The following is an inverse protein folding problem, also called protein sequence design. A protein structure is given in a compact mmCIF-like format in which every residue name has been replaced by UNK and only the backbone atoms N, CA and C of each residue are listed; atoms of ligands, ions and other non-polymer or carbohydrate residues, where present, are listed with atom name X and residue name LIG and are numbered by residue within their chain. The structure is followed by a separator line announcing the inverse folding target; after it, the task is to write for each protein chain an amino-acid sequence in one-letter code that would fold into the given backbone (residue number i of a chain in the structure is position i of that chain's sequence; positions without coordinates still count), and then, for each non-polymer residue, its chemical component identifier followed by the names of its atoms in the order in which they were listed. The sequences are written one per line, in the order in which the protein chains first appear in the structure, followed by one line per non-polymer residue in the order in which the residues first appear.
data_IF_013663773145
#
_entry.id   IF_013663773145
#
_cell.length_a   1.000
_cell.length_b   1.000
_cell.length_c   1.000
_cell.angle_alpha   90.00
_cell.angle_beta   90.00
_cell.angle_gamma   90.00
#
_symmetry.space_group_name_H-M   'P 1'
#
loop_
_entity.id
_entity.type
_entity.pdbx_description
1 polymer ?
#
# COMPACT_ATOMS: atom_id res chain seq x y z
N UNK A 1 3.57 -38.52 50.15
CA UNK A 1 2.31 -38.65 50.03
C UNK A 1 1.57 -37.16 49.75
N UNK A 2 1.13 -37.22 49.07
CA UNK A 2 0.37 -35.83 48.76
C UNK A 2 0.85 -34.46 48.95
N UNK A 3 0.33 -33.61 48.07
CA UNK A 3 -0.23 -32.14 47.84
C UNK A 3 0.71 -31.53 46.85
N UNK A 4 0.91 -30.98 45.60
CA UNK A 4 -0.18 -29.91 44.68
C UNK A 4 -0.50 -28.69 45.75
N UNK A 5 0.09 -27.90 44.95
CA UNK A 5 -0.75 -26.32 44.92
C UNK A 5 0.28 -25.66 43.20
N UNK A 6 -0.64 -25.73 42.26
CA UNK A 6 -1.10 -24.68 40.91
C UNK A 6 0.16 -24.03 40.72
N UNK A 7 0.70 -23.58 39.48
CA UNK A 7 0.45 -22.50 38.60
C UNK A 7 -0.34 -22.45 37.51
N UNK A 8 -1.32 -22.18 37.28
CA UNK A 8 -1.80 -21.78 36.06
C UNK A 8 -1.52 -20.50 35.89
N UNK A 9 -0.36 -20.27 35.04
CA UNK A 9 -0.05 -19.21 34.26
C UNK A 9 -0.76 -18.65 32.86
N UNK A 10 -2.09 -18.14 32.73
CA UNK A 10 -2.82 -17.11 32.22
C UNK A 10 -2.03 -17.05 30.65
N UNK A 11 -2.30 -17.80 29.25
CA UNK A 11 -2.07 -17.11 28.47
C UNK A 11 -3.33 -16.49 27.55
N UNK A 12 -3.49 -15.30 27.92
CA UNK A 12 -4.62 -14.58 27.75
C UNK A 12 -4.53 -14.57 26.06
N UNK A 13 -5.06 -15.36 25.32
CA UNK A 13 -5.05 -15.57 23.87
C UNK A 13 -7.07 -14.55 23.42
N UNK A 14 -6.50 -13.23 23.51
CA UNK A 14 -7.18 -12.44 22.94
C UNK A 14 -7.38 -12.86 21.47
N UNK A 15 -8.59 -13.91 20.97
CA UNK A 15 -9.32 -13.47 19.60
C UNK A 15 -10.25 -12.36 19.47
N UNK A 16 -8.82 -11.31 18.73
CA UNK A 16 -10.24 -10.13 18.08
C UNK A 16 -11.26 -10.61 16.74
N UNK A 17 -12.17 -11.08 17.66
CA UNK A 17 -13.31 -11.44 16.23
C UNK A 17 -13.20 -10.35 15.29
N UNK A 18 -12.89 -11.28 14.34
CA UNK A 18 -12.93 -10.00 12.95
C UNK A 18 -14.39 -9.51 12.66
N UNK A 19 -14.55 -8.28 12.40
CA UNK A 19 -16.28 -7.54 12.26
C UNK A 19 -17.01 -8.12 10.85
N UNK A 20 -16.82 -9.74 10.74
CA UNK A 20 -17.36 -9.89 9.72
C UNK A 20 -19.19 -9.70 9.33
N UNK A 21 -19.56 -8.77 10.22
CA UNK A 21 -20.81 -8.83 9.84
C UNK A 21 -21.89 -7.99 8.81
N UNK A 22 -20.96 -7.40 7.43
CA UNK A 22 -20.99 -6.51 6.23
C UNK A 22 -20.91 -6.70 5.14
N UNK A 23 -20.04 -7.61 5.19
CA UNK A 23 -19.51 -8.24 3.33
C UNK A 23 -21.17 -8.61 2.83
N UNK A 24 -21.70 -9.10 3.76
CA UNK A 24 -23.34 -9.55 3.15
C UNK A 24 -24.24 -8.88 2.24
N UNK A 25 -24.41 -7.34 2.13
CA UNK A 25 -25.22 -6.48 1.40
C UNK A 25 -25.02 -6.46 -0.09
N UNK A 26 -23.84 -7.20 -0.31
CA UNK A 26 -23.96 -7.29 -1.87
C UNK A 26 -24.52 -8.31 -3.18
N UNK A 27 -25.11 -9.58 -2.43
CA UNK A 27 -25.09 -10.78 -3.49
C UNK A 27 -26.69 -10.78 -3.29
N UNK A 28 -27.57 -10.07 -2.63
CA UNK A 28 -29.02 -10.85 -2.37
C UNK A 28 -29.81 -10.05 -3.63
N UNK A 29 -29.60 -9.03 -4.24
CA UNK A 29 -30.89 -8.86 -4.99
C UNK A 29 -30.36 -9.02 -6.54
N UNK A 30 -30.98 -10.06 -7.03
CA UNK A 30 -31.45 -10.38 -8.30
C UNK A 30 -32.21 -11.97 -8.35
N UNK A 31 -33.24 -12.41 -7.95
CA UNK A 31 -34.34 -13.39 -8.00
C UNK A 31 -35.47 -12.26 -8.79
N UNK A 32 -36.03 -11.75 -9.76
CA UNK A 32 -37.10 -11.56 -9.95
C UNK A 32 -37.37 -13.40 -10.63
N UNK A 33 -38.03 -14.10 -9.65
CA UNK A 33 -39.03 -14.81 -9.28
C UNK A 33 -40.36 -14.67 -9.85
N UNK A 34 -40.80 -14.69 -11.46
CA UNK A 34 -42.03 -14.84 -11.72
C UNK A 34 -42.28 -16.16 -12.21
N UNK A 35 -43.31 -16.45 -11.04
CA UNK A 35 -44.18 -17.75 -11.09
C UNK A 35 -44.99 -18.16 -10.46
N UNK A 36 -45.92 -18.25 -10.65
CA UNK A 36 -47.89 -18.31 -9.59
C UNK A 36 -47.33 -19.76 -9.52
N UNK A 37 -47.07 -20.51 -8.00
CA UNK A 37 -47.26 -21.52 -6.95
C UNK A 37 -48.04 -21.25 -6.22
N UNK A 38 -49.14 -21.80 -5.73
CA UNK A 38 -50.03 -22.13 -5.25
C UNK A 38 -49.19 -22.00 -3.70
N UNK A 39 -49.99 -21.22 -2.73
CA UNK A 39 -50.03 -21.27 -1.49
C UNK A 39 -49.88 -22.42 -0.49
N UNK A 40 -48.95 -23.83 -0.76
CA UNK A 40 -48.92 -24.55 0.41
C UNK A 40 -47.26 -23.59 1.05
N UNK A 41 -47.59 -23.28 2.50
CA UNK A 41 -46.68 -23.03 3.72
C UNK A 41 -45.84 -23.71 3.67
N UNK A 42 -44.94 -23.57 2.89
CA UNK A 42 -43.63 -24.82 3.63
C UNK A 42 -43.14 -23.97 4.57
N UNK A 43 -43.69 -24.99 5.87
CA UNK A 43 -43.01 -24.44 7.64
C UNK A 43 -41.58 -24.73 7.47
N UNK A 44 -41.04 -23.82 6.56
CA UNK A 44 -39.74 -23.52 6.90
C UNK A 44 -38.98 -23.97 8.19
N UNK A 45 -38.65 -25.28 8.58
CA UNK A 45 -37.39 -25.55 9.59
C UNK A 45 -36.77 -24.93 9.57
N UNK A 46 -36.90 -23.93 10.87
CA UNK A 46 -36.03 -22.57 10.90
C UNK A 46 -34.91 -23.12 12.01
N UNK A 47 -34.28 -24.11 12.39
CA UNK A 47 -33.35 -25.22 12.86
C UNK A 47 -32.66 -25.11 11.60
N UNK A 48 -32.89 -26.15 10.74
CA UNK A 48 -32.30 -26.42 9.70
C UNK A 48 -31.51 -25.70 8.54
N UNK A 49 -32.68 -24.46 8.28
CA UNK A 49 -32.21 -23.24 7.51
C UNK A 49 -30.78 -22.87 8.36
N UNK A 50 -30.81 -22.67 9.77
CA UNK A 50 -29.43 -21.87 10.14
C UNK A 50 -28.39 -22.99 10.28
N UNK A 51 -28.41 -23.97 10.47
CA UNK A 51 -27.68 -25.00 10.16
C UNK A 51 -27.10 -25.03 8.95
N UNK A 52 -27.78 -25.01 7.44
CA UNK A 52 -27.26 -24.82 6.21
C UNK A 52 -26.54 -23.47 6.02
N UNK A 53 -27.21 -22.47 6.55
CA UNK A 53 -26.75 -21.38 6.57
C UNK A 53 -25.46 -21.35 7.24
N UNK A 54 -25.01 -21.99 8.19
CA UNK A 54 -23.77 -21.98 8.47
C UNK A 54 -22.76 -22.90 7.80
N UNK A 55 -22.68 -23.77 8.06
CA UNK A 55 -22.59 -24.35 6.38
C UNK A 55 -22.16 -23.46 5.44
N UNK A 56 -23.16 -23.04 4.81
CA UNK A 56 -22.51 -21.98 3.33
C UNK A 56 -21.54 -20.70 3.97
N UNK A 57 -21.69 -20.60 5.04
CA UNK A 57 -20.95 -19.21 5.55
C UNK A 57 -19.32 -19.78 5.84
N UNK A 58 -19.29 -20.81 6.73
CA UNK A 58 -17.86 -21.85 5.95
C UNK A 58 -17.33 -21.96 5.22
N UNK A 59 -17.78 -22.75 4.19
CA UNK A 59 -17.65 -22.85 2.69
C UNK A 59 -17.09 -22.03 2.02
N UNK A 60 -18.06 -20.81 2.34
CA UNK A 60 -17.99 -19.23 1.31
C UNK A 60 -16.50 -18.88 2.05
N UNK A 61 -15.99 -18.90 3.62
CA UNK A 61 -15.29 -18.33 4.29
C UNK A 61 -13.66 -18.83 3.50
N UNK A 62 -14.23 -20.85 3.38
CA UNK A 62 -12.88 -21.44 3.20
C UNK A 62 -12.46 -20.87 1.55
N UNK A 63 -13.25 -21.19 0.90
CA UNK A 63 -12.96 -20.76 -0.85
C UNK A 63 -12.86 -18.93 -1.01
N UNK A 64 -13.05 -18.28 -0.37
CA UNK A 64 -12.41 -16.78 0.03
C UNK A 64 -10.86 -16.82 0.58
N UNK A 65 -10.70 -17.58 1.54
CA UNK A 65 -9.63 -18.06 1.95
C UNK A 65 -8.00 -18.58 1.10
N UNK A 66 -8.77 -19.69 0.62
CA UNK A 66 -7.88 -20.41 -0.78
C UNK A 66 -7.97 -20.08 -1.65
N UNK A 67 -8.69 -18.74 -2.11
CA UNK A 67 -8.68 -18.18 -3.42
C UNK A 67 -7.66 -16.49 -2.86
N UNK A 68 -7.54 -16.24 -1.65
CA UNK A 68 -6.77 -15.43 -1.27
C UNK A 68 -5.15 -15.82 -1.59
N UNK A 69 -5.28 -17.26 -0.72
CA UNK A 69 -4.02 -17.77 -0.61
C UNK A 69 -3.05 -18.16 -2.25
N UNK A 70 -4.10 -18.30 -3.09
CA UNK A 70 -3.85 -18.41 -4.66
C UNK A 70 -3.51 -17.51 -4.90
N UNK A 71 -4.10 -16.71 -5.21
CA UNK A 71 -3.93 -15.75 -5.75
C UNK A 71 -2.18 -14.51 -5.29
N UNK A 72 -1.98 -14.57 -3.37
CA UNK A 72 -0.79 -14.19 -3.02
C UNK A 72 0.37 -15.01 -3.71
N UNK A 73 0.25 -16.62 -3.62
CA UNK A 73 1.26 -17.33 -4.11
C UNK A 73 1.64 -16.35 -5.91
N UNK A 74 0.42 -16.86 -6.75
CA UNK A 74 0.56 -16.39 -8.22
C UNK A 74 0.87 -14.93 -8.43
N UNK A 75 0.77 -14.12 -7.80
CA UNK A 75 1.56 -12.47 -7.68
C UNK A 75 2.82 -12.62 -7.13
N UNK A 76 3.29 -13.81 -6.22
CA UNK A 76 4.50 -13.65 -5.27
C UNK A 76 5.57 -13.84 -6.92
N UNK A 77 4.95 -14.88 -7.54
CA UNK A 77 5.78 -15.74 -8.13
C UNK A 77 6.19 -14.60 -9.28
N UNK A 78 4.73 -14.31 -9.88
CA UNK A 78 4.87 -13.14 -10.85
C UNK A 78 5.60 -12.58 -10.88
N UNK A 79 5.56 -11.43 -9.86
CA UNK A 79 6.14 -10.23 -8.80
C UNK A 79 7.87 -10.51 -8.85
N UNK A 80 8.39 -11.85 -8.64
CA UNK A 80 9.63 -12.09 -8.56
C UNK A 80 10.22 -12.25 -10.24
N UNK A 81 9.61 -12.00 -11.40
CA UNK A 81 10.12 -11.56 -12.63
C UNK A 81 9.66 -10.49 -13.17
N UNK A 82 10.47 -9.88 -13.54
CA UNK A 82 9.44 -8.65 -14.38
C UNK A 82 8.84 -8.76 -15.94
N UNK A 83 9.06 -10.01 -16.91
CA UNK A 83 7.78 -10.82 -18.07
C UNK A 83 7.15 -11.12 -17.07
N UNK A 84 6.90 -12.09 -16.65
CA UNK A 84 6.27 -12.89 -15.98
C UNK A 84 5.13 -11.78 -15.15
N UNK A 85 5.30 -10.70 -14.36
CA UNK A 85 4.40 -9.72 -13.76
C UNK A 85 3.48 -8.55 -14.95
N UNK A 86 4.64 -8.14 -16.21
CA UNK A 86 3.76 -7.92 -17.47
C UNK A 86 2.58 -8.77 -17.90
N UNK A 87 2.85 -9.96 -17.83
CA UNK A 87 2.31 -11.12 -18.46
C UNK A 87 1.27 -11.03 -17.93
N UNK A 88 1.18 -11.21 -16.61
CA UNK A 88 -0.05 -11.82 -15.78
C UNK A 88 -0.73 -10.24 -15.80
N UNK A 89 -0.18 -9.13 -15.49
CA UNK A 89 -0.98 -7.91 -16.02
C UNK A 89 -1.81 -7.73 -16.89
N UNK A 90 -1.27 -7.76 -18.29
CA UNK A 90 -1.35 -7.46 -19.66
C UNK A 90 -2.67 -8.52 -19.70
N UNK A 91 -2.63 -9.79 -19.43
CA UNK A 91 -3.56 -10.80 -19.31
C UNK A 91 -5.06 -10.20 -18.27
N UNK A 92 -4.67 -9.81 -17.09
CA UNK A 92 -5.95 -9.12 -16.72
C UNK A 92 -6.57 -8.11 -17.04
N UNK A 93 -5.55 -7.35 -17.67
CA UNK A 93 -5.82 -5.97 -18.18
C UNK A 93 -6.96 -6.31 -19.45
N UNK A 94 -6.08 -7.18 -20.22
CA UNK A 94 -7.01 -7.76 -21.72
C UNK A 94 -8.79 -8.70 -21.07
N UNK A 95 -8.53 -9.06 -19.83
CA UNK A 95 -9.77 -9.90 -19.61
C UNK A 95 -10.83 -8.86 -18.89
N UNK A 96 -10.57 -7.69 -18.29
CA UNK A 96 -11.31 -6.65 -17.84
C UNK A 96 -11.85 -5.61 -18.83
N UNK A 97 -11.12 -5.24 -19.50
CA UNK A 97 -11.07 -3.83 -20.30
C UNK A 97 -11.37 -4.16 -21.35
N UNK A 98 -11.19 -5.31 -22.39
CA UNK A 98 -11.64 -5.90 -23.80
C UNK A 98 -12.39 -7.28 -23.30
N UNK A 99 -12.57 -7.96 -22.24
CA UNK A 99 -13.65 -8.91 -22.25
C UNK A 99 -13.15 -10.10 -22.65
N UNK A 100 -13.66 -11.16 -22.16
CA UNK A 100 -12.65 -12.80 -22.94
C UNK A 100 -13.16 -13.33 -24.36
N UNK A 101 -14.12 -12.47 -25.24
CA UNK A 101 -14.90 -12.83 -26.25
C UNK A 101 -13.90 -12.18 -27.73
N UNK A 102 -13.87 -13.06 -28.52
CA UNK A 102 -12.81 -13.17 -29.99
C UNK A 102 -13.05 -11.56 -30.11
N UNK A 103 -13.78 -10.36 -30.34
CA UNK A 103 -13.99 -9.06 -30.66
C UNK A 103 -12.61 -8.78 -30.00
N UNK A 104 -12.96 -8.88 -28.71
CA UNK A 104 -11.69 -8.13 -27.41
C UNK A 104 -10.58 -8.59 -27.81
N UNK A 105 -9.90 -9.48 -28.16
CA UNK A 105 -8.99 -10.06 -28.55
C UNK A 105 -8.29 -9.57 -29.64
N UNK A 106 -8.69 -9.18 -30.72
CA UNK A 106 -8.73 -8.04 -31.67
C UNK A 106 -8.22 -6.83 -31.24
N UNK A 107 -9.35 -5.97 -30.24
CA UNK A 107 -9.37 -4.81 -30.35
C UNK A 107 -7.62 -4.60 -28.80
N UNK A 108 -7.66 -5.68 -28.25
CA UNK A 108 -6.62 -5.87 -27.22
C UNK A 108 -5.47 -5.91 -28.34
N UNK A 109 -5.21 -6.89 -28.97
CA UNK A 109 -3.86 -6.93 -29.86
C UNK A 109 -3.73 -5.55 -30.64
N UNK A 110 -4.49 -4.43 -30.99
CA UNK A 110 -4.36 -2.99 -31.72
C UNK A 110 -3.60 -2.21 -30.83
N UNK A 111 -4.16 -2.39 -29.28
CA UNK A 111 -4.60 -1.72 -28.23
C UNK A 111 -2.81 -1.86 -27.78
N UNK A 112 -2.35 -2.99 -27.79
CA UNK A 112 -0.95 -3.66 -27.59
C UNK A 112 0.22 -2.89 -28.58
N UNK A 113 -0.70 -3.04 -29.70
CA UNK A 113 0.54 -2.50 -30.69
C UNK A 113 0.75 -1.05 -30.64
N UNK A 114 -0.33 -0.42 -30.86
CA UNK A 114 -0.47 1.42 -30.32
C UNK A 114 0.14 1.68 -28.99
N UNK A 115 0.80 0.27 -28.45
CA UNK A 115 1.13 0.84 -26.88
C UNK A 115 2.52 0.22 -26.55
N UNK A 116 3.02 -0.53 -27.89
CA UNK A 116 4.39 -0.97 -27.84
C UNK A 116 5.48 -0.38 -27.20
N UNK A 117 5.80 0.64 -27.46
CA UNK A 117 7.02 1.48 -26.90
C UNK A 117 6.86 1.41 -25.13
N UNK A 118 5.47 2.01 -25.03
CA UNK A 118 4.79 2.35 -23.62
C UNK A 118 5.22 0.70 -22.14
N UNK A 119 4.40 -0.28 -23.02
CA UNK A 119 4.63 -1.55 -22.42
C UNK A 119 5.85 -2.27 -22.51
N UNK A 120 6.76 -2.23 -23.09
CA UNK A 120 8.22 -2.60 -22.98
C UNK A 120 9.23 -1.73 -22.72
N UNK A 121 8.37 -0.12 -21.86
CA UNK A 121 9.97 0.94 -21.09
C UNK A 121 9.96 -0.20 -19.89
N UNK A 122 11.61 0.51 -19.34
CA UNK A 122 11.40 -0.22 -18.30
C UNK A 122 11.15 0.40 -17.09
N UNK A 123 10.41 1.63 -17.57
CA UNK A 123 9.87 2.37 -16.20
C UNK A 123 8.25 1.64 -15.93
N UNK A 124 8.00 1.52 -17.16
CA UNK A 124 6.35 0.42 -17.03
C UNK A 124 7.00 -1.84 -16.51
N UNK A 125 7.88 -1.99 -16.94
CA UNK A 125 7.40 -2.98 -16.51
C UNK A 125 8.39 -3.51 -15.29
N UNK A 126 9.09 -2.16 -14.71
CA UNK A 126 9.23 -2.07 -13.02
C UNK A 126 7.96 -1.48 -12.59
N UNK A 127 7.40 -0.72 -12.91
CA UNK A 127 5.95 -0.44 -11.97
C UNK A 127 4.71 -1.73 -11.81
N UNK A 128 5.00 -2.35 -12.90
CA UNK A 128 4.26 -3.46 -13.05
C UNK A 128 4.64 -4.45 -11.82
N UNK A 129 6.33 -4.66 -12.12
CA UNK A 129 6.72 -6.02 -11.33
C UNK A 129 6.19 -5.11 -9.85
N UNK A 130 6.50 -3.97 -9.60
CA UNK A 130 6.45 -4.05 -7.75
C UNK A 130 5.15 -3.93 -7.30
N UNK A 131 3.74 -3.16 -8.57
CA UNK A 131 2.77 -3.18 -8.28
C UNK A 131 2.08 -4.35 -7.80
N UNK A 132 2.70 -5.72 -8.36
CA UNK A 132 2.37 -7.30 -8.40
C UNK A 132 2.78 -7.89 -6.92
N UNK A 133 4.07 -7.52 -6.97
CA UNK A 133 4.87 -7.66 -5.53
C UNK A 133 3.87 -7.03 -4.45
N UNK A 134 3.24 -5.59 -4.80
CA UNK A 134 2.63 -5.35 -3.32
C UNK A 134 1.27 -5.52 -3.34
N UNK A 135 0.88 -6.34 -4.19
CA UNK A 135 -0.20 -6.81 -4.27
C UNK A 135 -0.42 -8.03 -3.71
N UNK A 136 0.63 -9.13 -3.69
CA UNK A 136 1.23 -9.96 -3.01
C UNK A 136 1.03 -9.99 -1.26
N UNK A 137 1.66 -8.87 -1.15
CA UNK A 137 1.82 -8.56 0.18
C UNK A 137 0.65 -8.07 0.91
N UNK A 138 -0.78 -7.19 0.25
CA UNK A 138 -1.85 -7.05 0.38
C UNK A 138 -3.09 -8.17 0.76
N UNK A 139 -2.95 -9.02 0.02
CA UNK A 139 -3.10 -10.32 -0.16
C UNK A 139 -3.10 -11.69 1.03
N UNK A 140 -1.23 -11.13 1.43
CA UNK A 140 -1.56 -12.18 2.89
C UNK A 140 -1.86 -11.47 4.03
N UNK A 141 -2.17 -9.79 3.91
CA UNK A 141 -2.27 -8.88 4.78
C UNK A 141 -3.52 -9.31 5.47
N UNK A 142 -4.51 -9.57 4.28
CA UNK A 142 -6.19 -10.12 4.24
C UNK A 142 -6.23 -11.41 4.67
N UNK A 143 -5.48 -12.21 4.33
CA UNK A 143 -5.29 -13.45 5.28
C UNK A 143 -5.35 -13.69 6.84
N UNK A 144 -4.61 -12.96 7.50
CA UNK A 144 -4.98 -12.29 8.58
C UNK A 144 -3.37 -12.51 9.75
N UNK A 145 -3.27 -12.46 10.49
CA UNK A 145 -1.93 -12.38 11.45
C UNK A 145 -1.03 -13.87 10.70
N UNK A 146 -1.36 -14.69 10.66
CA UNK A 146 -0.38 -16.11 10.48
C UNK A 146 0.16 -16.12 9.03
N UNK A 147 -0.54 -15.33 8.34
CA UNK A 147 0.41 -15.39 6.96
C UNK A 147 0.19 -13.68 6.48
N UNK A 148 -0.19 -13.03 7.63
CA UNK A 148 0.27 -11.18 7.18
C UNK A 148 2.17 -10.99 7.17
N UNK A 149 2.58 -10.08 6.38
CA UNK A 149 3.59 -9.75 5.93
C UNK A 149 4.41 -9.62 6.93
N UNK A 150 5.66 -9.98 7.50
CA UNK A 150 6.36 -9.40 7.86
C UNK A 150 6.91 -8.09 8.16
N UNK A 151 7.07 -7.50 9.03
CA UNK A 151 7.49 -6.24 8.79
C UNK A 151 8.89 -5.71 7.86
N UNK A 152 9.93 -6.95 8.37
CA UNK A 152 11.26 -7.00 6.70
C UNK A 152 10.84 -6.76 5.71
N UNK A 153 9.62 -8.03 5.39
CA UNK A 153 8.76 -8.05 3.59
C UNK A 153 8.66 -6.60 3.28
N UNK A 154 8.04 -5.90 4.36
CA UNK A 154 7.74 -4.31 3.99
C UNK A 154 9.20 -3.44 3.67
N UNK A 155 9.65 -3.98 4.24
CA UNK A 155 10.85 -2.81 4.55
C UNK A 155 11.68 -3.28 2.70
N UNK A 156 11.69 -4.02 2.26
CA UNK A 156 12.31 -4.47 1.22
C UNK A 156 11.87 -4.61 0.02
N UNK A 157 10.30 -4.20 -0.25
CA UNK A 157 9.23 -3.66 -0.96
C UNK A 157 9.90 -2.25 -1.22
N UNK A 158 9.53 -1.68 0.33
CA UNK A 158 10.08 -0.15 0.07
C UNK A 158 10.97 0.87 -0.40
N UNK A 159 12.24 0.03 0.23
CA UNK A 159 13.19 0.12 -0.59
C UNK A 159 13.78 -0.25 -2.22
N UNK A 160 13.01 -0.98 -2.77
CA UNK A 160 12.94 -1.40 -4.12
C UNK A 160 11.89 -0.58 -4.77
N UNK A 161 10.83 -0.24 -4.28
CA UNK A 161 10.18 0.67 -4.40
C UNK A 161 10.77 2.26 -4.60
N UNK A 162 10.75 2.67 -3.70
CA UNK A 162 12.14 4.08 -3.75
C UNK A 162 13.51 3.46 -4.51
N UNK A 163 14.23 2.93 -4.76
CA UNK A 163 15.42 3.12 -5.06
C UNK A 163 14.75 2.68 -6.90
N UNK A 164 13.45 2.38 -6.87
CA UNK A 164 13.02 2.65 -8.81
C UNK A 164 12.70 4.10 -9.20
N UNK A 165 12.80 4.68 -8.09
CA UNK A 165 12.08 6.23 -8.56
C UNK A 165 13.52 6.61 -8.68
N UNK A 166 14.39 6.85 -8.01
CA UNK A 166 16.15 7.11 -8.62
C UNK A 166 16.35 6.75 -9.34
N UNK A 167 16.09 6.01 -10.71
CA UNK A 167 16.89 5.55 -11.92
C UNK A 167 16.57 6.47 -12.40
N UNK A 168 17.15 7.80 -13.02
CA UNK A 168 17.37 8.47 -14.10
C UNK A 168 16.85 7.73 -15.60
N UNK A 169 15.87 8.16 -16.11
CA UNK A 169 15.44 7.51 -17.64
C UNK A 169 16.65 7.65 -18.25
N UNK A 170 18.12 7.54 -18.20
CA UNK A 170 18.92 7.21 -19.45
C UNK A 170 20.33 7.35 -19.06
N UNK A 171 20.65 6.18 -19.24
CA UNK A 171 22.24 5.96 -19.46
C UNK A 171 22.55 5.64 -21.00
N UNK A 172 21.49 5.51 -21.54
CA UNK A 172 21.62 5.40 -23.28
C UNK A 172 21.03 6.28 -24.59
N UNK A 173 20.52 7.69 -23.90
CA UNK A 173 20.96 8.32 -25.43
C UNK A 173 22.42 8.56 -26.01
N UNK A 174 22.13 7.54 -26.48
CA UNK A 174 23.33 7.46 -27.23
C UNK A 174 23.53 9.74 -28.13
N UNK A 175 24.20 10.36 -27.83
CA UNK A 175 24.22 11.60 -28.08
C UNK A 175 24.29 11.12 -29.45
N UNK A 176 23.36 11.40 -30.59
CA UNK A 176 23.26 11.60 -31.85
C UNK A 176 23.84 12.45 -32.36
N UNK A 177 24.55 12.67 -33.19
CA UNK A 177 25.14 14.45 -33.44
C UNK A 177 23.90 15.21 -34.39
N UNK A 178 23.72 16.22 -34.13
CA UNK A 178 23.19 17.19 -34.96
C UNK A 178 23.15 17.15 -36.05
N UNK A 179 22.69 15.97 -36.87
CA UNK A 179 22.70 16.58 -38.49
C UNK A 179 21.48 17.78 -38.89
N UNK A 180 21.72 18.97 -39.30
CA UNK A 180 21.32 20.13 -39.88
C UNK A 180 20.87 19.43 -41.17
N UNK A 181 19.57 19.57 -41.64
CA UNK A 181 18.86 19.28 -42.42
C UNK A 181 17.79 19.48 -42.62
N UNK A 182 16.74 20.32 -43.09
CA UNK A 182 15.37 20.71 -43.11
C UNK A 182 14.30 19.88 -43.54
N UNK A 183 12.75 19.98 -43.52
CA UNK A 183 12.01 20.69 -44.89
C UNK A 183 10.58 20.36 -43.60
N UNK A 184 9.76 21.67 -43.74
CA UNK A 184 8.80 21.64 -43.13
C UNK A 184 7.60 21.07 -44.06
N UNK A 185 6.58 19.87 -43.54
CA UNK A 185 5.85 19.60 -44.11
C UNK A 185 4.23 19.67 -42.74
N UNK A 186 3.94 20.41 -43.53
CA UNK A 186 2.36 21.23 -42.72
C UNK A 186 1.15 20.33 -42.83
N UNK A 187 0.89 19.44 -42.17
CA UNK A 187 0.02 18.26 -41.97
C UNK A 187 -1.06 18.86 -40.77
N UNK A 188 -2.33 19.35 -41.15
CA UNK A 188 -3.67 19.90 -40.40
C UNK A 188 -3.90 18.10 -40.00
N UNK A 189 -3.94 17.95 -39.33
CA UNK A 189 -4.89 17.00 -38.73
C UNK A 189 -5.14 17.31 -37.20
N UNK A 190 -6.24 17.61 -36.48
CA UNK A 190 -6.99 17.47 -35.43
C UNK A 190 -6.89 15.89 -34.86
N UNK A 191 -5.86 15.70 -33.90
CA UNK A 191 -5.98 14.39 -33.63
C UNK A 191 -5.51 14.64 -32.49
N UNK A 192 -6.11 15.01 -31.23
CA UNK A 192 -5.77 15.33 -29.95
C UNK A 192 -4.76 14.14 -29.41
N UNK A 193 -3.54 14.65 -29.22
CA UNK A 193 -2.30 13.74 -29.20
C UNK A 193 -2.63 13.87 -27.41
N UNK A 194 -3.14 13.23 -26.63
CA UNK A 194 -2.82 12.67 -25.44
C UNK A 194 -1.37 12.62 -25.18
N UNK A 195 -0.96 14.07 -24.59
CA UNK A 195 0.55 14.19 -24.25
C UNK A 195 1.13 13.29 -23.35
N UNK A 196 2.08 12.84 -24.12
CA UNK A 196 2.82 11.98 -23.14
C UNK A 196 3.25 11.86 -21.53
N UNK A 197 1.92 11.26 -21.21
CA UNK A 197 1.90 10.93 -19.76
C UNK A 197 2.66 9.73 -19.77
N UNK A 198 3.51 9.54 -18.69
CA UNK A 198 4.65 8.61 -18.99
C UNK A 198 3.88 7.68 -18.26
N UNK A 199 4.01 6.43 -18.17
CA UNK A 199 3.38 5.26 -17.87
C UNK A 199 3.09 4.71 -16.30
N UNK A 200 3.20 5.87 -15.60
CA UNK A 200 3.45 5.93 -14.33
C UNK A 200 2.05 5.92 -13.35
N UNK A 201 1.29 6.79 -14.28
CA UNK A 201 -0.34 7.43 -13.53
C UNK A 201 -1.25 5.98 -13.46
N UNK A 202 -0.92 4.98 -14.45
CA UNK A 202 -1.77 3.62 -13.73
C UNK A 202 -1.70 2.95 -12.60
N UNK A 203 -0.33 3.17 -12.01
CA UNK A 203 0.17 2.61 -11.09
C UNK A 203 -0.25 3.42 -9.56
N UNK A 204 -1.03 4.80 -10.22
CA UNK A 204 -1.02 5.83 -9.00
C UNK A 204 -2.67 5.37 -8.68
N UNK A 205 -3.39 5.10 -8.71
CA UNK A 205 -4.71 4.55 -8.57
C UNK A 205 -4.45 3.00 -7.08
N UNK A 206 -6.12 3.24 -5.97
CA UNK A 206 -6.25 2.00 -5.08
C UNK A 206 -6.27 0.83 -6.03
N UNK A 207 -5.51 -0.14 -4.96
CA UNK A 207 -5.20 -1.54 -5.75
C UNK A 207 -6.69 -1.99 -6.05
N UNK A 208 -7.83 -1.86 -5.62
CA UNK A 208 -9.14 -2.25 -5.59
C UNK A 208 -9.72 -1.98 -6.97
N UNK A 209 -8.96 -1.14 -7.75
CA UNK A 209 -9.47 -0.36 -9.12
C UNK A 209 -8.48 -1.30 -9.74
N UNK A 210 -7.11 -2.30 -9.62
CA UNK A 210 -6.61 -2.60 -10.15
C UNK A 210 -7.14 -3.87 -11.49
N UNK A 211 -6.39 -3.79 -12.50
CA UNK A 211 -7.37 -4.69 -13.56
C UNK A 211 -6.70 -6.53 -12.69
N UNK A 212 -5.47 -6.30 -12.70
CA UNK A 212 -5.37 -7.68 -11.32
C UNK A 212 -6.73 -8.34 -10.38
N UNK A 213 -6.75 -7.05 -9.55
CA UNK A 213 -7.75 -7.93 -8.23
C UNK A 213 -9.15 -7.36 -8.82
N UNK A 214 -9.74 -7.18 -10.10
CA UNK A 214 -10.83 -6.54 -10.77
C UNK A 214 -10.84 -8.50 -11.23
N UNK A 215 -9.93 -8.53 -12.45
CA UNK A 215 -9.77 -10.14 -13.18
C UNK A 215 -9.90 -11.75 -11.98
N UNK A 216 -9.18 -11.47 -11.14
CA UNK A 216 -9.73 -12.44 -9.78
C UNK A 216 -11.07 -12.07 -8.88
N UNK A 217 -11.50 -11.19 -8.88
CA UNK A 217 -12.54 -10.92 -8.61
C UNK A 217 -12.26 -10.95 -6.69
N UNK A 218 -11.12 -10.40 -6.42
CA UNK A 218 -11.23 -10.24 -5.00
C UNK A 218 -11.11 -8.88 -4.51
N UNK A 219 -12.28 -7.91 -5.00
CA UNK A 219 -12.08 -6.37 -4.68
C UNK A 219 -12.81 -6.32 -3.47
N UNK A 220 -13.45 -7.17 -3.31
CA UNK A 220 -14.62 -7.27 -1.60
C UNK A 220 -13.98 -7.80 -0.37
N UNK A 221 -13.07 -8.66 -0.83
CA UNK A 221 -12.00 -9.07 0.13
C UNK A 221 -10.82 -7.80 0.82
N UNK A 222 -10.43 -7.28 -0.12
CA UNK A 222 -9.59 -6.19 -0.06
C UNK A 222 -9.69 -4.94 0.32
N UNK A 223 -11.26 -5.00 0.50
CA UNK A 223 -11.97 -4.04 0.75
C UNK A 223 -11.74 -3.07 2.45
N UNK A 224 -11.58 -4.34 3.04
CA UNK A 224 -11.49 -4.01 4.62
C UNK A 224 -9.60 -3.96 5.13
N UNK A 225 -9.26 -3.74 3.76
CA UNK A 225 -7.54 -4.19 4.21
C UNK A 225 -6.57 -2.74 4.06
N UNK A 226 -7.00 -2.01 4.99
CA UNK A 226 -5.95 -0.26 4.59
C UNK A 226 -5.30 -0.19 3.47
N UNK A 227 -4.06 -0.92 3.35
CA UNK A 227 -3.12 -1.32 2.93
C UNK A 227 -3.53 -1.49 1.13
N UNK A 228 -4.58 -1.75 0.79
CA UNK A 228 -5.72 -1.73 -0.85
C UNK A 228 -5.88 -0.52 -1.07
N UNK A 229 -6.13 0.42 -0.23
CA UNK A 229 -6.34 1.89 -0.65
C UNK A 229 -5.30 2.58 -1.21
N UNK A 230 -3.81 2.15 -0.50
CA UNK A 230 -3.00 2.90 -1.08
C UNK A 230 -2.34 2.72 -2.20
N UNK A 231 -1.81 3.83 -2.76
CA UNK A 231 -0.69 3.80 -4.54
C UNK A 231 0.08 2.70 -4.28
N UNK A 232 0.18 1.75 -5.03
CA UNK A 232 1.70 0.98 -5.42
C UNK A 232 2.24 2.43 -5.74
N UNK A 233 2.51 2.65 -6.22
CA UNK A 233 3.81 3.64 -7.08
C UNK A 233 3.47 4.90 -6.05
N UNK A 234 2.90 5.20 -5.26
CA UNK A 234 3.42 5.98 -4.01
C UNK A 234 4.36 5.81 -3.26
N UNK A 235 5.62 6.35 -2.88
CA UNK A 235 6.79 6.43 -2.34
C UNK A 235 6.40 6.74 -0.84
N UNK A 236 5.79 8.24 -0.81
CA UNK A 236 5.27 8.62 0.13
C UNK A 236 4.37 7.99 1.04
N UNK A 237 3.04 7.76 0.17
CA UNK A 237 1.68 7.06 0.95
C UNK A 237 2.21 5.48 1.07
N UNK A 238 2.92 4.95 0.41
CA UNK A 238 3.25 3.17 1.11
C UNK A 238 4.23 3.60 2.34
N UNK A 239 5.40 4.33 2.66
CA UNK A 239 6.07 4.89 3.48
C UNK A 239 5.52 4.58 4.70
N UNK A 240 4.26 6.21 4.48
CA UNK A 240 3.45 6.38 5.82
C UNK A 240 2.16 5.92 6.03
N UNK A 241 1.66 5.25 5.31
CA UNK A 241 0.44 4.48 5.66
C UNK A 241 0.42 3.17 5.75
N UNK A 242 1.58 2.01 5.40
CA UNK A 242 1.74 0.91 5.33
C UNK A 242 3.09 0.55 6.43
N UNK A 243 4.68 1.14 5.52
CA UNK A 243 5.33 0.75 5.85
C UNK A 243 5.61 1.08 7.62
N UNK A 244 5.68 2.24 7.82
CA UNK A 244 6.16 2.87 9.24
C UNK A 244 5.03 2.52 10.22
N UNK A 245 4.04 2.17 9.56
CA UNK A 245 2.72 1.64 11.02
C UNK A 245 3.53 -0.08 11.56
N UNK A 246 3.73 -0.59 10.31
CA UNK A 246 3.88 -2.33 10.76
C UNK A 246 5.72 -2.39 11.47
N UNK A 247 6.47 -1.08 11.02
CA UNK A 247 7.55 -0.95 11.86
C UNK A 247 7.64 -0.22 13.45
N UNK A 248 6.57 0.47 13.36
CA UNK A 248 5.94 1.02 14.63
C UNK A 248 5.69 -0.20 15.52
N UNK A 249 4.66 -1.08 14.83
CA UNK A 249 3.91 -2.49 15.67
C UNK A 249 5.48 -3.19 16.16
N UNK A 250 5.92 -3.71 15.43
CA UNK A 250 7.25 -4.45 15.60
C UNK A 250 8.15 -3.83 16.29
N UNK A 251 8.30 -2.30 16.17
CA UNK A 251 9.48 -1.80 17.06
C UNK A 251 10.94 -1.80 16.60
N UNK A 252 10.47 -2.24 15.31
CA UNK A 252 12.11 -1.91 14.72
C UNK A 252 13.04 -0.84 14.53
N UNK A 253 13.81 -1.05 14.66
CA UNK A 253 15.06 0.05 14.55
C UNK A 253 15.57 0.23 12.70
N UNK A 254 14.99 -0.66 11.73
CA UNK A 254 15.11 -0.71 10.40
C UNK A 254 14.04 0.80 10.27
N UNK A 255 13.48 1.48 10.87
CA UNK A 255 12.52 2.75 10.42
C UNK A 255 13.25 4.04 10.65
N UNK A 256 14.30 3.92 11.28
CA UNK A 256 15.03 5.00 11.64
C UNK A 256 16.27 4.83 10.34
N UNK A 257 16.26 3.61 9.69
CA UNK A 257 17.13 3.97 8.69
C UNK A 257 16.33 3.75 7.15
N UNK A 258 15.44 3.73 7.55
CA UNK A 258 14.67 4.38 6.53
C UNK A 258 14.28 5.89 6.33
N UNK A 259 13.95 6.52 7.20
CA UNK A 259 13.91 7.96 7.63
C UNK A 259 15.30 8.65 7.04
N UNK A 260 16.44 7.97 7.61
CA UNK A 260 17.74 8.27 6.86
C UNK A 260 18.16 8.37 5.65
N UNK A 261 17.50 7.15 4.67
CA UNK A 261 17.19 7.07 3.56
C UNK A 261 16.58 7.92 3.00
N UNK A 262 15.24 7.93 3.25
CA UNK A 262 14.30 8.83 3.01
C UNK A 262 14.84 10.73 2.90
N UNK A 263 14.88 11.22 3.78
CA UNK A 263 15.89 12.48 4.22
C UNK A 263 16.98 12.94 3.53
N UNK A 264 17.68 11.96 3.02
CA UNK A 264 18.82 11.69 2.29
C UNK A 264 18.66 12.11 1.19
N UNK A 265 17.51 11.52 0.44
CA UNK A 265 17.17 11.58 -1.20
C UNK A 265 16.39 12.77 -1.18
N UNK A 266 15.59 13.60 -0.53
CA UNK A 266 14.90 14.77 -0.54
C UNK A 266 15.76 15.96 -0.32
N UNK A 267 16.85 15.70 0.81
CA UNK A 267 18.04 16.54 0.94
C UNK A 267 19.12 16.77 -0.59
N UNK A 268 19.31 15.76 -1.39
CA UNK A 268 19.83 15.52 -2.72
C UNK A 268 18.59 16.00 -4.20
N UNK A 269 17.58 15.77 -3.96
CA UNK A 269 17.12 16.31 -4.67
C UNK A 269 16.85 17.94 -4.78
N UNK A 270 16.50 18.31 -3.39
CA UNK A 270 16.82 19.96 -3.55
C UNK A 270 17.92 20.50 -3.38
N UNK A 271 19.11 19.93 -3.41
CA UNK A 271 20.30 20.36 -3.82
C UNK A 271 20.00 20.44 -5.49
N UNK A 272 19.53 19.28 -6.08
CA UNK A 272 19.40 19.73 -7.92
C UNK A 272 18.61 20.78 -7.99
N UNK A 273 17.50 21.02 -7.21
CA UNK A 273 16.47 21.97 -7.85
C UNK A 273 16.96 23.64 -7.05
N UNK A 274 18.36 23.68 -6.80
CA UNK A 274 19.24 24.83 -6.11
C UNK A 274 19.13 26.21 -7.10
N UNK A 275 18.25 26.21 -8.15
CA UNK A 275 17.88 27.29 -9.28
C UNK A 275 16.37 27.84 -8.94
N UNK A 276 15.48 27.61 -7.93
CA UNK A 276 14.42 27.62 -7.14
C UNK A 276 14.17 28.18 -5.67
N UNK A 277 13.60 28.59 -5.74
CA UNK A 277 13.05 29.40 -4.05
C UNK A 277 12.69 28.28 -3.05
N UNK A 278 12.48 26.78 -4.16
CA UNK A 278 12.29 25.29 -3.14
C UNK A 278 13.01 25.19 -1.97
N UNK A 279 14.20 25.49 -2.58
CA UNK A 279 15.64 24.71 -1.63
C UNK A 279 15.63 25.59 -0.07
N UNK A 280 15.16 26.65 -0.26
CA UNK A 280 15.50 27.28 0.77
C UNK A 280 14.16 26.77 1.77
N UNK A 281 12.68 27.06 1.03
CA UNK A 281 11.48 26.68 1.61
C UNK A 281 11.57 24.63 2.03
N UNK A 282 12.29 24.02 1.69
CA UNK A 282 12.87 22.77 2.04
C UNK A 282 13.80 22.62 3.36
N UNK A 283 14.45 23.00 3.47
CA UNK A 283 15.66 23.78 4.46
C UNK A 283 15.01 23.84 6.10
N UNK A 284 13.92 25.04 5.36
CA UNK A 284 13.49 25.74 6.65
C UNK A 284 12.41 25.44 6.92
N UNK A 285 11.67 24.72 6.38
CA UNK A 285 10.33 24.27 6.49
C UNK A 285 10.15 22.60 6.61
N UNK A 286 10.68 22.14 5.50
CA UNK A 286 10.15 20.71 5.61
C UNK A 286 11.16 19.64 6.27
N UNK A 287 12.50 19.93 5.68
CA UNK A 287 13.58 19.23 6.35
C UNK A 287 13.19 19.18 8.36
N UNK A 288 13.09 20.19 9.21
CA UNK A 288 12.97 20.16 9.90
C UNK A 288 11.50 19.65 10.68
N UNK A 289 10.96 19.41 10.11
CA UNK A 289 9.13 18.45 9.78
C UNK A 289 9.94 16.99 10.15
N UNK A 290 10.37 16.31 9.01
CA UNK A 290 10.94 15.24 8.91
C UNK A 290 11.80 15.01 9.64
N UNK A 291 12.82 15.55 10.60
CA UNK A 291 13.34 15.29 11.63
C UNK A 291 12.18 15.24 12.92
N UNK A 292 11.20 16.04 13.09
CA UNK A 292 10.55 15.68 14.05
C UNK A 292 9.68 14.40 13.88
N UNK A 293 9.13 14.28 12.69
CA UNK A 293 8.50 12.66 12.52
C UNK A 293 9.54 11.73 12.52
N UNK A 294 10.86 11.63 12.63
CA UNK A 294 11.47 10.82 12.79
C UNK A 294 11.83 10.82 14.29
N UNK A 295 11.85 11.77 15.04
CA UNK A 295 12.24 11.77 16.58
C UNK A 295 10.88 10.91 16.95
N UNK A 296 9.68 11.08 16.52
CA UNK A 296 8.19 10.73 17.29
C UNK A 296 8.10 8.91 16.72
N UNK A 297 8.68 8.75 16.00
CA UNK A 297 9.18 7.55 15.60
C UNK A 297 9.94 6.65 16.63
N UNK A 298 11.13 7.45 17.19
CA UNK A 298 12.18 6.87 17.85
C UNK A 298 11.38 6.74 19.26
N UNK A 299 10.60 7.43 19.78
CA UNK A 299 9.59 6.99 20.90
C UNK A 299 8.82 6.34 20.95
N UNK A 300 7.77 5.80 19.45
CA UNK A 300 7.27 4.72 19.27
C UNK A 300 7.94 3.65 19.20
N UNK A 301 8.92 3.52 18.85
CA UNK A 301 9.46 2.43 18.97
C UNK A 301 10.09 2.06 20.30
N UNK A 302 10.08 2.83 21.62
CA UNK A 302 10.83 2.58 22.99
C UNK A 302 12.23 3.25 23.01
N UNK A 303 12.21 4.12 22.19
CA UNK A 303 13.74 5.27 22.42
C UNK A 303 13.30 6.34 22.94
N UNK A 304 12.92 6.59 23.70
CA UNK A 304 12.10 7.98 23.89
C UNK A 304 12.75 9.36 24.60
N UNK A 305 13.82 8.51 25.26
CA UNK A 305 14.98 9.45 25.46
C UNK A 305 15.88 9.87 24.10
N UNK A 306 16.08 9.26 23.78
CA UNK A 306 16.91 9.70 22.37
C UNK A 306 15.77 10.46 21.23
N UNK A 307 14.40 10.59 21.31
CA UNK A 307 13.65 10.94 20.76
C UNK A 307 13.70 12.08 21.16
N UNK A 308 13.33 12.54 22.61
CA UNK A 308 12.92 13.51 23.24
C UNK A 308 14.66 14.63 22.89
N UNK A 309 15.72 13.46 23.20
CA UNK A 309 17.21 14.33 23.07
C UNK A 309 16.67 14.86 21.22
N UNK A 310 16.45 14.33 20.39
CA UNK A 310 16.67 14.76 19.21
C UNK A 310 15.60 15.92 18.74
N UNK A 311 14.11 16.26 19.27
CA UNK A 311 13.40 16.95 19.37
C UNK A 311 13.89 18.11 20.02
N UNK A 312 14.78 17.99 21.31
CA UNK A 312 15.39 19.55 21.69
C UNK A 312 16.65 20.05 20.74
N UNK A 313 17.24 19.14 19.77
CA UNK A 313 17.86 19.42 19.10
C UNK A 313 17.42 20.25 17.95
N UNK A 314 16.13 19.39 17.51
CA UNK A 314 15.78 20.05 16.16
C UNK A 314 14.86 22.25 17.14
N UNK A 315 14.66 22.05 18.34
CA UNK A 315 14.14 23.38 18.78
C UNK A 315 14.91 24.11 18.86
N UNK A 316 16.40 23.77 18.87
CA UNK A 316 17.23 24.72 18.88
C UNK A 316 18.18 25.57 18.04
N UNK A 317 17.79 24.31 17.01
CA UNK A 317 18.58 24.41 15.56
C UNK A 317 17.54 25.52 14.72
N UNK A 318 15.90 25.58 14.77
CA UNK A 318 14.81 26.11 14.25
C UNK A 318 13.92 26.44 15.25
N UNK A 319 14.25 27.95 15.72
CA UNK A 319 13.62 28.42 17.10
C UNK A 319 12.76 29.33 16.07
N UNK A 320 12.47 29.73 14.71
CA UNK A 320 11.29 30.36 14.40
C UNK A 320 10.87 29.41 13.46
N UNK A 321 10.73 28.08 13.00
CA UNK A 321 9.68 27.17 12.54
C UNK A 321 8.44 27.39 12.86
N UNK A 322 7.18 27.82 12.06
CA UNK A 322 5.73 27.93 11.88
C UNK A 322 5.41 27.10 12.89
N UNK A 323 6.18 25.97 13.28
CA UNK A 323 5.12 24.77 14.22
C UNK A 323 5.95 24.57 15.32
N UNK A 324 7.36 25.65 15.41
CA UNK A 324 7.75 25.25 17.03
C UNK A 324 7.11 25.43 18.24
N UNK A 325 6.14 26.67 18.41
CA UNK A 325 4.84 26.72 19.44
C UNK A 325 4.81 25.47 19.60
N UNK A 326 4.15 24.48 18.89
CA UNK A 326 3.02 23.27 18.89
C UNK A 326 4.35 22.08 19.38
N UNK A 327 5.39 22.29 18.68
CA UNK A 327 6.21 21.40 19.45
C UNK A 327 6.69 21.38 20.58
N UNK A 328 7.28 22.99 21.32
CA UNK A 328 7.55 23.03 22.50
C UNK A 328 6.38 22.60 23.43
N UNK A 329 4.57 22.67 22.55
CA UNK A 329 3.72 22.09 23.57
C UNK A 329 3.83 20.82 24.11
N UNK A 330 4.00 19.67 23.19
CA UNK A 330 3.97 18.45 23.08
C UNK A 330 5.04 17.99 23.63
N UNK A 331 6.32 18.71 23.65
CA UNK A 331 7.26 18.34 24.42
C UNK A 331 7.33 18.65 26.12
N UNK A 332 6.60 19.89 26.31
CA UNK A 332 5.99 19.82 27.56
C UNK A 332 4.97 19.22 28.42
N UNK A 333 3.81 18.69 27.08
CA UNK A 333 3.45 17.73 27.98
C UNK A 333 3.94 16.26 28.10
N UNK A 334 4.80 15.94 27.34
CA UNK A 334 5.76 15.03 26.91
C UNK A 334 6.43 14.55 28.81
N UNK A 335 7.12 15.87 28.66
CA UNK A 335 7.69 15.51 29.99
C UNK A 335 7.14 16.11 31.33
N UNK A 336 6.04 16.84 31.38
CA UNK A 336 5.39 17.02 32.33
C UNK A 336 4.53 16.18 32.84
N UNK A 337 4.13 15.07 31.62
CA UNK A 337 3.33 13.97 32.30
C UNK A 337 3.34 12.70 32.91
N UNK A 338 5.13 12.96 33.19
CA UNK A 338 4.98 11.46 34.35
C UNK A 338 5.52 12.44 35.86
N UNK A 339 4.90 13.53 36.23
CA UNK A 339 4.70 13.67 37.86
C UNK A 339 3.04 13.61 38.00
N UNK A 340 2.71 12.57 37.98
CA UNK A 340 1.83 11.85 38.88
C UNK A 340 1.89 10.66 39.35
N UNK A 341 2.56 10.66 40.40
CA UNK A 341 2.74 9.46 41.86
C UNK A 341 4.10 10.02 42.51
N UNK A 342 3.98 11.14 43.65
CA UNK A 342 4.97 10.79 44.67
C UNK A 342 3.57 10.13 45.81
N UNK A 343 3.63 9.33 46.44
CA UNK A 343 2.30 9.42 47.94
C UNK A 343 2.45 10.44 48.36
N UNK A 344 1.68 11.29 48.73
CA UNK A 344 1.40 12.21 49.40
C UNK A 344 2.01 11.70 51.13
N UNK A 345 3.50 11.87 51.56
CA UNK A 345 3.22 10.82 52.98
C UNK A 345 2.95 12.47 54.01
N UNK A 346 1.79 11.77 54.26
CA UNK A 346 1.30 13.00 55.98
C UNK A 346 0.78 11.87 56.64
N UNK A 347 1.06 12.17 58.32
CA UNK A 347 1.56 12.64 58.94
C UNK A 347 2.84 12.63 59.65
#
# INVERSE_FOLDING_TARGET
MATSVSALAQFGFFMKMIPFARAWKIFVLNMAWTGAVGAEEAKLDRAKALEELKAIEQKNEKLTQDLLVKSARDFNEAGADKLKAVQVYLESYRNVEFGRAQEGDTKFQQWKVDNKDKISSLDFTTAVQLHVQYLALVCREALGEKEAPKADEWVMYWEALFKSKDVPENPTEVVEPKGKGGRKQQGTGMGRRQAKGGGGDEFNRPLVESPLVRDRQIQGFLAEVKEAEVRSGSVDAVFNEVVRPHLRDAKSRDLLRLWDQRIAAMDEQAEKEVKTLGLDDYKVLRRPELLWERAEDLEKIGEQESGWAQKMEILKAYPYHPKTAEWIAEMKQALGGSSSALPEKAP
#
